data_IF_419535544965
#
_entry.id   IF_419535544965
#
_cell.length_a   1.000
_cell.length_b   1.000
_cell.length_c   1.000
_cell.angle_alpha   90.00
_cell.angle_beta   90.00
_cell.angle_gamma   90.00
#
_symmetry.space_group_name_H-M   'P 1'
#
loop_
_entity.id
_entity.type
_entity.pdbx_description
1 polymer ?
#
# COMPACT_ATOMS: atom_id res chain seq x y z
N UNK A 1 -27.55 34.84 10.03
CA UNK A 1 -26.56 34.41 8.83
C UNK A 1 -26.03 33.32 8.66
N UNK A 2 -25.34 33.06 7.56
CA UNK A 2 -25.40 32.09 7.25
C UNK A 2 -24.55 30.88 7.91
N UNK A 3 -24.73 29.50 8.21
CA UNK A 3 -24.18 28.69 8.44
C UNK A 3 -24.11 27.71 6.92
N UNK A 4 -22.56 28.36 6.50
CA UNK A 4 -22.10 27.51 5.88
C UNK A 4 -21.96 25.93 5.96
N UNK A 5 -22.40 25.47 4.99
CA UNK A 5 -22.59 23.71 5.47
C UNK A 5 -21.33 23.17 5.23
N UNK A 6 -20.94 22.64 6.70
CA UNK A 6 -19.80 22.17 7.12
C UNK A 6 -19.19 21.25 6.38
N UNK A 7 -17.70 21.77 5.22
CA UNK A 7 -17.05 20.70 4.42
C UNK A 7 -16.80 19.04 4.74
N UNK A 8 -17.04 18.78 3.86
CA UNK A 8 -15.92 16.98 4.62
C UNK A 8 -15.25 17.22 5.09
N UNK A 9 -13.74 18.04 4.82
CA UNK A 9 -12.62 18.32 5.52
C UNK A 9 -13.10 18.97 6.91
N UNK A 10 -14.13 19.63 7.29
CA UNK A 10 -14.32 20.31 8.37
C UNK A 10 -14.69 18.86 9.54
N UNK A 11 -15.90 18.14 8.75
CA UNK A 11 -15.99 16.76 9.15
C UNK A 11 -15.32 15.75 9.58
N UNK A 12 -14.19 15.57 9.20
CA UNK A 12 -13.16 14.91 9.44
C UNK A 12 -11.83 15.61 10.11
N UNK A 13 -11.60 16.96 10.55
CA UNK A 13 -11.09 17.16 11.20
C UNK A 13 -11.78 16.82 12.50
N UNK A 14 -13.10 16.95 12.47
CA UNK A 14 -13.78 16.86 13.81
C UNK A 14 -13.76 15.41 14.56
N UNK A 15 -13.92 14.39 13.27
CA UNK A 15 -13.61 12.64 13.65
C UNK A 15 -12.49 12.75 13.84
N UNK A 16 -11.36 13.30 13.37
CA UNK A 16 -9.77 13.10 13.85
C UNK A 16 -9.80 13.90 15.08
N UNK A 17 -10.17 14.79 15.83
CA UNK A 17 -10.10 15.61 17.07
C UNK A 17 -11.20 14.28 18.14
N UNK A 18 -12.00 13.43 17.75
CA UNK A 18 -12.86 12.84 18.48
C UNK A 18 -12.57 11.38 18.79
N UNK A 19 -11.04 11.05 18.30
CA UNK A 19 -10.20 9.84 18.28
C UNK A 19 -9.12 9.90 18.93
N UNK A 20 -8.48 11.61 19.35
CA UNK A 20 -7.55 11.79 19.99
C UNK A 20 -7.50 10.54 21.10
N UNK A 21 -8.46 10.58 21.99
CA UNK A 21 -7.87 9.50 23.41
C UNK A 21 -7.63 8.32 22.59
N UNK A 22 -8.06 7.65 21.64
CA UNK A 22 -8.17 6.31 21.17
C UNK A 22 -6.79 6.78 20.61
N UNK A 23 -6.05 7.47 19.55
CA UNK A 23 -5.07 7.69 19.42
C UNK A 23 -4.19 7.43 20.25
N UNK A 24 -4.09 8.21 21.17
CA UNK A 24 -3.20 8.36 22.58
C UNK A 24 -3.31 6.88 23.53
N UNK A 25 -4.08 6.24 22.95
CA UNK A 25 -4.15 4.73 23.73
C UNK A 25 -2.90 3.33 22.98
N UNK A 26 -2.94 3.73 21.67
CA UNK A 26 -2.00 3.34 20.45
C UNK A 26 -0.33 2.86 21.28
N UNK A 27 0.22 1.81 20.50
CA UNK A 27 1.34 1.52 20.75
C UNK A 27 2.14 3.05 20.17
N UNK A 28 3.34 3.10 20.43
CA UNK A 28 4.31 4.48 19.40
C UNK A 28 4.37 4.26 17.98
N UNK A 29 4.04 2.61 17.79
CA UNK A 29 4.43 2.10 16.72
C UNK A 29 3.03 2.54 15.67
N UNK A 30 2.17 2.07 16.30
CA UNK A 30 0.92 2.40 15.16
C UNK A 30 0.46 3.53 15.35
N UNK A 31 0.76 4.73 15.99
CA UNK A 31 0.19 5.83 16.05
C UNK A 31 0.50 6.47 14.54
N UNK A 32 1.75 6.49 14.07
CA UNK A 32 2.51 6.64 12.62
C UNK A 32 0.91 5.98 11.43
N UNK A 33 0.86 4.91 11.64
CA UNK A 33 -0.28 4.06 11.27
C UNK A 33 -1.84 5.19 11.15
N UNK A 34 -1.72 4.73 12.01
CA UNK A 34 -3.27 5.71 12.15
C UNK A 34 -3.44 6.79 11.84
N UNK A 35 -2.58 8.39 12.16
CA UNK A 35 -2.19 9.45 11.42
C UNK A 35 -2.29 9.38 10.05
N UNK A 36 -1.75 8.17 9.18
CA UNK A 36 -2.18 7.98 7.60
C UNK A 36 -3.74 7.53 7.39
N UNK A 37 -4.31 7.18 8.36
CA UNK A 37 -5.77 7.17 7.94
C UNK A 37 -6.65 7.98 7.39
N UNK A 38 -6.03 9.46 8.09
CA UNK A 38 -6.96 10.38 7.68
C UNK A 38 -6.15 10.95 7.12
N UNK A 39 -4.82 10.80 6.32
CA UNK A 39 -4.71 11.53 4.96
C UNK A 39 -5.24 10.65 3.86
N UNK A 40 -5.29 9.50 3.72
CA UNK A 40 -5.69 8.45 2.79
C UNK A 40 -7.27 9.10 2.71
N UNK A 41 -8.28 9.47 3.72
CA UNK A 41 -9.36 10.34 3.57
C UNK A 41 -9.70 11.28 3.03
N UNK A 42 -8.29 12.37 3.34
CA UNK A 42 -8.23 13.51 2.61
C UNK A 42 -7.76 13.52 0.98
N UNK A 43 -7.33 12.79 1.18
CA UNK A 43 -6.80 12.13 -0.65
C UNK A 43 -7.67 11.95 -1.44
N UNK A 44 -8.95 11.47 -0.82
CA UNK A 44 -10.23 11.24 -1.50
C UNK A 44 -11.75 12.55 -0.84
N UNK A 45 -11.18 13.48 -0.10
CA UNK A 45 -12.19 14.92 0.12
C UNK A 45 -12.70 14.82 -0.97
N UNK A 46 -12.52 15.22 -2.29
CA UNK A 46 -13.41 15.38 -3.39
C UNK A 46 -14.26 14.49 -3.78
N UNK A 47 -14.17 12.94 -3.70
CA UNK A 47 -15.21 11.91 -3.51
C UNK A 47 -16.02 11.84 -2.95
N UNK A 48 -15.96 11.80 -1.24
CA UNK A 48 -16.46 11.93 -0.93
C UNK A 48 -17.50 13.09 -0.36
N UNK A 49 -17.15 14.24 -0.63
CA UNK A 49 -17.88 15.83 -0.68
C UNK A 49 -19.60 15.38 -1.95
N UNK A 50 -19.34 14.34 -2.92
CA UNK A 50 -20.40 13.88 -3.46
C UNK A 50 -21.54 13.35 -3.02
N UNK A 51 -20.62 12.22 -1.45
CA UNK A 51 -21.59 11.20 -0.67
C UNK A 51 -22.23 12.58 0.15
N UNK A 52 -23.40 12.98 -0.23
CA UNK A 52 -23.96 13.71 1.11
C UNK A 52 -24.22 12.68 2.14
N UNK A 53 -23.41 11.95 2.55
CA UNK A 53 -23.81 10.24 3.31
C UNK A 53 -23.72 11.38 5.04
N UNK A 54 -24.97 10.83 5.75
CA UNK A 54 -25.15 11.24 7.19
C UNK A 54 -24.06 11.01 8.34
N UNK A 55 -23.04 9.68 7.83
CA UNK A 55 -22.17 9.73 8.95
C UNK A 55 -20.83 9.98 7.76
N UNK A 56 -19.91 10.61 8.60
CA UNK A 56 -18.31 10.85 7.73
C UNK A 56 -17.57 9.69 7.68
N UNK A 57 -17.86 8.62 8.57
CA UNK A 57 -16.68 7.68 9.25
C UNK A 57 -17.00 6.44 7.87
N UNK A 58 -18.42 6.63 6.83
CA UNK A 58 -18.56 5.68 6.16
C UNK A 58 -17.18 6.11 4.97
N UNK A 59 -17.48 7.62 4.57
CA UNK A 59 -16.72 7.63 3.17
C UNK A 59 -15.32 7.52 3.47
N UNK A 60 -14.98 8.19 5.26
CA UNK A 60 -13.17 7.99 5.54
C UNK A 60 -12.70 6.62 5.43
N UNK A 61 -13.94 5.33 5.99
CA UNK A 61 -13.40 3.90 6.37
C UNK A 61 -12.72 3.62 4.40
N UNK A 62 -14.03 3.85 3.78
CA UNK A 62 -14.17 3.21 1.82
C UNK A 62 -12.54 4.17 1.23
N UNK A 63 -12.31 4.91 1.88
CA UNK A 63 -10.84 6.15 1.07
C UNK A 63 -9.74 5.33 1.60
N UNK A 64 -9.89 5.05 3.15
CA UNK A 64 -9.02 4.11 3.74
C UNK A 64 -8.61 3.21 2.84
N UNK A 65 -9.79 1.89 2.74
CA UNK A 65 -9.88 0.58 2.31
C UNK A 65 -9.13 0.86 0.55
N UNK A 66 -9.48 1.80 -0.18
CA UNK A 66 -9.07 1.74 -1.67
C UNK A 66 -7.79 2.20 -1.59
N UNK A 67 -7.34 2.94 -0.81
CA UNK A 67 -5.67 2.84 -0.33
C UNK A 67 -4.84 1.90 -0.18
N UNK A 68 -5.49 1.21 0.94
CA UNK A 68 -4.82 -0.08 1.08
C UNK A 68 -5.01 -0.85 -0.22
N UNK A 69 -5.93 -1.24 -0.27
CA UNK A 69 -5.94 -2.24 -1.96
C UNK A 69 -4.79 -1.61 -2.85
N UNK A 70 -4.77 -0.23 -3.07
CA UNK A 70 -3.75 0.12 -3.99
C UNK A 70 -2.64 0.00 -3.25
N UNK A 71 -1.67 0.08 -1.94
CA UNK A 71 -1.23 -0.80 -1.95
C UNK A 71 -0.51 -1.79 -1.87
N UNK A 72 -1.54 -2.77 -1.43
CA UNK A 72 -1.64 -4.33 -1.59
C UNK A 72 -0.98 -4.50 -2.92
N UNK A 73 -1.97 -4.21 -4.18
CA UNK A 73 -1.49 -4.56 -5.54
C UNK A 73 0.10 -3.96 -5.69
N UNK A 74 0.18 -2.40 -5.57
CA UNK A 74 1.55 -2.48 -5.71
C UNK A 74 2.65 -3.30 -5.19
N UNK A 75 2.48 -3.81 -3.44
CA UNK A 75 3.32 -4.92 -3.08
C UNK A 75 3.30 -6.20 -3.82
N UNK A 76 2.17 -6.57 -4.55
CA UNK A 76 2.25 -7.90 -4.95
C UNK A 76 2.96 -7.56 -6.51
N UNK A 77 2.94 -6.52 -6.92
CA UNK A 77 3.39 -6.65 -8.65
C UNK A 77 4.75 -6.51 -8.30
N UNK A 78 5.53 -5.81 -6.95
CA UNK A 78 6.69 -5.91 -6.61
C UNK A 78 7.17 -7.10 -6.12
N UNK A 79 6.54 -7.48 -5.31
CA UNK A 79 7.21 -9.75 -5.18
C UNK A 79 7.53 -9.95 -6.01
N UNK A 80 5.83 -10.36 -7.06
CA UNK A 80 6.34 -11.21 -8.66
C UNK A 80 7.32 -10.14 -9.42
N UNK A 81 7.78 -9.25 -9.33
CA UNK A 81 8.70 -8.76 -9.92
C UNK A 81 10.26 -9.82 -9.76
N UNK A 82 10.30 -9.43 -8.03
CA UNK A 82 11.68 -9.95 -7.48
C UNK A 82 11.50 -11.31 -7.51
N UNK A 83 10.58 -12.31 -7.13
CA UNK A 83 10.32 -13.35 -7.92
C UNK A 83 10.86 -14.04 -9.06
N UNK A 84 9.98 -13.14 -10.28
CA UNK A 84 10.76 -13.73 -11.56
C UNK A 84 12.16 -13.52 -11.68
N UNK A 85 13.03 -12.41 -11.17
CA UNK A 85 14.02 -12.02 -11.32
C UNK A 85 15.46 -13.10 -10.31
N UNK A 86 14.41 -13.36 -9.75
CA UNK A 86 15.83 -14.26 -8.64
C UNK A 86 15.52 -15.66 -9.88
N UNK A 87 14.55 -16.21 -10.29
CA UNK A 87 14.16 -17.35 -10.99
C UNK A 87 14.77 -17.04 -12.20
N UNK A 88 14.80 -15.84 -13.09
CA UNK A 88 15.91 -15.55 -13.60
C UNK A 88 17.58 -15.69 -14.00
N UNK A 89 17.62 -14.77 -12.45
CA UNK A 89 19.08 -15.16 -11.81
C UNK A 89 19.17 -17.03 -11.80
N UNK A 90 18.13 -17.78 -11.25
CA UNK A 90 18.48 -18.84 -10.75
C UNK A 90 18.91 -19.85 -12.33
N UNK A 91 18.04 -19.69 -13.05
CA UNK A 91 18.42 -20.34 -14.41
C UNK A 91 19.69 -20.09 -15.29
N UNK A 92 20.19 -18.72 -15.39
CA UNK A 92 21.25 -17.96 -15.46
C UNK A 92 22.50 -18.82 -14.70
N UNK A 93 23.13 -19.33 -13.55
CA UNK A 93 23.46 -19.96 -12.76
C UNK A 93 23.62 -21.29 -12.89
N UNK A 94 22.01 -22.10 -12.89
CA UNK A 94 21.85 -23.52 -13.79
C UNK A 94 23.20 -23.40 -14.98
N UNK A 95 22.52 -22.37 -15.78
CA UNK A 95 23.11 -22.69 -17.20
C UNK A 95 24.67 -22.94 -17.61
N UNK A 96 25.23 -21.87 -16.62
CA UNK A 96 26.45 -21.56 -16.23
C UNK A 96 26.90 -22.94 -16.00
N UNK A 97 26.96 -23.59 -15.01
CA UNK A 97 26.95 -24.87 -13.77
C UNK A 97 26.96 -26.05 -14.70
N UNK A 98 25.84 -25.90 -15.70
CA UNK A 98 25.54 -27.10 -16.64
C UNK A 98 26.90 -26.86 -17.90
N UNK A 99 27.12 -26.05 -18.63
CA UNK A 99 28.33 -25.36 -18.98
C UNK A 99 29.61 -25.53 -18.76
N UNK A 100 29.84 -25.53 -17.67
CA UNK A 100 30.92 -25.68 -16.78
C UNK A 100 31.18 -27.64 -16.73
N UNK A 101 30.22 -28.21 -16.19
CA UNK A 101 30.13 -29.56 -16.12
C UNK A 101 30.17 -29.99 -17.26
N UNK A 102 29.90 -30.15 -18.75
CA UNK A 102 29.78 -30.93 -20.12
C UNK A 102 31.25 -30.99 -19.85
N UNK A 103 31.88 -32.32 -20.67
CA UNK A 103 33.14 -32.37 -21.07
C UNK A 103 33.61 -31.93 -22.35
N UNK A 104 34.66 -31.39 -22.55
CA UNK A 104 35.41 -30.81 -23.86
C UNK A 104 35.03 -31.22 -25.00
N UNK A 105 34.41 -31.47 -26.01
CA UNK A 105 34.74 -32.45 -27.07
C UNK A 105 35.74 -32.61 -27.36
N UNK A 106 37.22 -31.98 -27.37
CA UNK A 106 38.14 -31.85 -27.88
C UNK A 106 39.31 -32.48 -27.14
N UNK A 107 39.02 -33.61 -26.41
CA UNK A 107 40.43 -34.40 -25.96
C UNK A 107 40.46 -35.40 -26.85
N UNK A 108 41.56 -35.29 -27.32
CA UNK A 108 42.73 -35.66 -28.45
C UNK A 108 42.76 -36.59 -28.21
N UNK A 109 42.07 -38.28 -28.49
CA UNK A 109 42.59 -39.56 -28.56
C UNK A 109 43.80 -39.61 -29.59
N UNK A 110 44.71 -40.01 -28.57
CA UNK A 110 46.03 -40.28 -29.59
C UNK A 110 45.54 -41.64 -30.42
#
# INVERSE_FOLDING_TARGET
MGRTNPTFRDRLERLRADWSDYRRALRRRDEPHFDRLFEHARAHADACGYLNHDSPIVPVLLSVALEQQATIAALEERVAALEAAEDDSGREVDACQTAIERPWPGGVDE
#
